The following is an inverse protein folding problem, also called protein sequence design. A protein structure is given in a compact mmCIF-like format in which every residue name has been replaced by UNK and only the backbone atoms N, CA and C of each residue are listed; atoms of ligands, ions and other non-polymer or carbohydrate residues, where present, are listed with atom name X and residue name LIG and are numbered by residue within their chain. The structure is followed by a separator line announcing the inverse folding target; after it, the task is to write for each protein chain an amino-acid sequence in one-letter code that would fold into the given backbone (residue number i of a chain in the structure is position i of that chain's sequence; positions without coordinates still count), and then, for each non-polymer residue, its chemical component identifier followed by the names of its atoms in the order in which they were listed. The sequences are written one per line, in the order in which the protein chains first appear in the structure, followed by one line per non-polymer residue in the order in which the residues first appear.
data_IF_115796593748
#
_entry.id   IF_115796593748
#
_cell.length_a   1.000
_cell.length_b   1.000
_cell.length_c   1.000
_cell.angle_alpha   90.00
_cell.angle_beta   90.00
_cell.angle_gamma   90.00
#
_symmetry.space_group_name_H-M   'P 1'
#
loop_
_entity.id
_entity.type
_entity.pdbx_description
1 polymer ?
#
# COMPACT_ATOMS: atom_id res chain seq x y z
N UNK A 1 -31.22 -30.24 -32.48
CA UNK A 1 -30.41 -29.26 -31.97
C UNK A 1 -31.48 -29.09 -30.45
N UNK A 2 -30.55 -28.89 -29.30
CA UNK A 2 -30.68 -29.29 -28.22
C UNK A 2 -30.34 -27.94 -27.68
N UNK A 3 -31.45 -27.20 -26.70
CA UNK A 3 -31.31 -25.22 -26.00
C UNK A 3 -30.65 -25.62 -24.92
N UNK A 4 -30.25 -26.91 -24.36
CA UNK A 4 -29.81 -26.71 -23.02
C UNK A 4 -28.31 -26.33 -22.28
N UNK A 5 -27.46 -25.98 -22.91
CA UNK A 5 -25.70 -25.62 -22.85
C UNK A 5 -25.82 -24.51 -22.31
N UNK A 6 -26.78 -23.62 -22.07
CA UNK A 6 -26.41 -21.65 -21.95
C UNK A 6 -27.29 -21.59 -20.20
N UNK A 7 -27.38 -22.82 -19.46
CA UNK A 7 -27.84 -22.33 -18.25
C UNK A 7 -26.74 -22.77 -16.92
N UNK A 8 -25.40 -23.06 -17.55
CA UNK A 8 -24.72 -23.30 -16.16
C UNK A 8 -23.28 -22.63 -15.73
N UNK A 9 -23.23 -21.14 -16.59
CA UNK A 9 -22.30 -20.19 -16.40
C UNK A 9 -22.85 -19.17 -15.10
N UNK A 10 -23.47 -19.58 -13.86
CA UNK A 10 -23.82 -18.47 -12.98
C UNK A 10 -23.06 -18.42 -11.98
N UNK A 11 -21.34 -17.73 -12.33
CA UNK A 11 -20.97 -17.31 -11.31
C UNK A 11 -20.41 -16.42 -11.48
N UNK A 12 -21.62 -15.35 -10.90
CA UNK A 12 -21.28 -13.56 -10.91
C UNK A 12 -19.55 -13.46 -9.87
N UNK A 13 -18.66 -13.52 -10.91
CA UNK A 13 -17.31 -12.58 -10.29
C UNK A 13 -17.39 -11.93 -9.92
N UNK A 14 -17.75 -11.40 -8.75
CA UNK A 14 -17.36 -10.01 -7.66
C UNK A 14 -16.65 -9.34 -8.43
N UNK A 15 -16.10 -8.22 -9.53
CA UNK A 15 -15.27 -7.84 -9.56
C UNK A 15 -14.85 -6.73 -8.10
N UNK A 16 -14.25 -6.89 -7.55
CA UNK A 16 -14.28 -5.60 -6.23
C UNK A 16 -13.68 -4.80 -6.79
N UNK A 17 -13.76 -3.49 -7.25
CA UNK A 17 -12.77 -1.98 -7.20
C UNK A 17 -12.10 -1.85 -6.29
N UNK A 18 -11.13 -2.64 -5.63
CA UNK A 18 -10.20 -2.27 -4.70
C UNK A 18 -9.53 -0.47 -5.15
N UNK A 19 -9.82 0.38 -4.25
CA UNK A 19 -9.73 1.59 -4.45
C UNK A 19 -8.22 2.03 -4.05
N UNK A 20 -6.97 2.00 -5.14
CA UNK A 20 -5.91 2.42 -4.34
C UNK A 20 -5.58 3.80 -4.30
N UNK A 21 -5.18 3.95 -2.91
CA UNK A 21 -4.32 5.34 -2.86
C UNK A 21 -2.66 5.46 -3.14
N UNK A 22 -2.39 6.44 -3.51
CA UNK A 22 -1.22 6.44 -3.48
C UNK A 22 -1.01 8.00 -2.72
N UNK A 23 0.05 7.98 -1.77
CA UNK A 23 0.66 8.60 -0.60
C UNK A 23 2.52 8.24 -0.50
N UNK A 24 2.90 9.40 0.50
CA UNK A 24 4.70 9.85 0.37
C UNK A 24 4.59 8.98 1.76
N UNK A 25 5.73 8.57 1.97
CA UNK A 25 6.02 8.07 3.44
C UNK A 25 5.77 9.23 4.17
N UNK A 26 6.16 10.16 4.34
CA UNK A 26 5.90 11.50 5.08
C UNK A 26 4.38 11.20 5.47
N UNK A 27 3.72 11.25 4.19
CA UNK A 27 1.85 10.93 5.08
C UNK A 27 1.89 10.12 5.90
N UNK A 28 2.44 8.46 5.88
CA UNK A 28 1.75 7.83 6.80
C UNK A 28 2.76 8.14 8.33
N UNK A 29 3.99 8.51 8.04
CA UNK A 29 4.63 8.81 8.87
C UNK A 29 3.95 10.21 9.97
N UNK A 30 3.69 10.92 9.27
CA UNK A 30 3.22 12.06 9.83
C UNK A 30 1.80 11.92 10.74
N UNK A 31 1.13 10.94 9.99
CA UNK A 31 -0.33 10.34 10.83
C UNK A 31 -0.22 9.55 11.69
N UNK A 32 0.54 8.56 11.98
CA UNK A 32 0.93 7.75 13.41
C UNK A 32 2.01 7.71 14.02
N UNK A 33 2.89 8.33 13.22
CA UNK A 33 4.12 8.42 14.34
C UNK A 33 5.39 9.74 14.05
N UNK A 34 4.82 10.96 14.32
CA UNK A 34 4.93 12.07 13.43
C UNK A 34 6.54 12.01 14.61
N UNK A 35 6.71 11.55 15.32
CA UNK A 35 7.62 11.82 16.27
C UNK A 35 9.15 11.05 15.47
N UNK A 36 9.06 10.28 14.49
CA UNK A 36 10.01 9.67 13.45
C UNK A 36 10.44 10.69 12.44
N UNK A 37 9.49 11.58 12.55
CA UNK A 37 9.86 12.51 11.40
C UNK A 37 11.57 13.19 11.23
N UNK A 38 11.93 13.46 12.48
CA UNK A 38 13.45 14.47 12.57
C UNK A 38 14.58 13.10 12.14
N UNK A 39 13.85 11.90 12.57
CA UNK A 39 15.34 11.00 12.29
C UNK A 39 15.14 10.19 10.46
N UNK A 40 14.40 10.42 9.81
CA UNK A 40 14.04 9.65 8.75
C UNK A 40 14.71 10.60 7.53
N UNK A 41 15.58 10.21 6.80
CA UNK A 41 16.00 11.45 5.39
C UNK A 41 15.07 11.81 4.81
N UNK A 42 15.84 12.75 3.85
CA UNK A 42 14.09 13.36 2.39
C UNK A 42 14.23 12.50 2.02
N UNK A 43 14.70 11.78 1.72
CA UNK A 43 14.18 10.61 0.30
C UNK A 43 13.62 9.31 0.58
N UNK A 44 13.91 9.05 2.05
CA UNK A 44 13.12 8.27 2.65
C UNK A 44 12.05 8.29 2.51
N UNK A 45 11.31 9.77 2.89
CA UNK A 45 10.08 10.47 3.14
C UNK A 45 9.76 10.38 2.11
N UNK A 46 10.39 10.46 1.36
CA UNK A 46 9.40 10.77 -0.37
C UNK A 46 9.54 9.89 -1.02
N UNK A 47 9.76 8.78 -0.40
CA UNK A 47 9.21 6.98 -1.06
C UNK A 47 7.61 6.77 -1.01
N UNK A 48 7.27 6.82 -2.75
CA UNK A 48 5.87 6.60 -3.01
C UNK A 48 5.37 5.40 -2.31
N UNK A 49 4.29 5.01 -1.64
CA UNK A 49 3.54 4.09 -1.41
C UNK A 49 2.37 4.46 -1.73
N UNK A 50 2.07 2.92 -2.15
CA UNK A 50 0.26 2.73 -2.82
C UNK A 50 -0.44 1.79 -1.69
N UNK A 51 -1.21 2.29 -1.07
CA UNK A 51 -2.29 1.79 -0.25
C UNK A 51 -3.71 1.24 -0.88
N UNK A 52 -3.78 -0.15 -0.79
CA UNK A 52 -5.23 -0.66 -0.85
C UNK A 52 -6.49 -0.18 -0.95
N UNK A 53 -6.44 0.02 0.58
CA UNK A 53 -7.64 0.88 0.94
C UNK A 53 -7.55 1.98 1.52
N UNK A 54 -6.60 2.55 1.25
CA UNK A 54 -6.04 3.88 1.59
C UNK A 54 -6.02 4.36 2.56
N UNK A 55 -5.54 5.84 2.93
CA UNK A 55 -4.75 6.08 4.49
C UNK A 55 -5.64 6.07 5.40
N UNK A 56 -7.21 6.12 5.33
CA UNK A 56 -7.80 7.03 6.20
C UNK A 56 -7.86 5.50 7.01
N UNK A 57 -8.20 4.09 6.48
CA UNK A 57 -8.19 3.36 7.20
C UNK A 57 -6.83 1.99 7.41
N UNK A 58 -5.92 2.87 7.20
CA UNK A 58 -4.48 2.07 7.68
C UNK A 58 -4.30 1.93 9.68
N UNK A 59 -4.13 0.92 9.92
CA UNK A 59 -3.61 0.48 10.86
C UNK A 59 -2.40 1.42 11.75
N UNK A 60 -2.31 1.39 12.66
CA UNK A 60 -0.66 2.13 13.53
C UNK A 60 -0.28 0.48 13.02
N UNK A 61 -0.18 -0.53 13.25
CA UNK A 61 0.95 -2.15 13.28
C UNK A 61 1.25 -1.91 11.40
N UNK A 62 0.20 -1.45 11.16
CA UNK A 62 0.67 -1.97 9.44
C UNK A 62 1.71 -0.65 8.90
N UNK A 63 1.22 0.69 9.54
CA UNK A 63 2.17 1.50 9.21
C UNK A 63 3.44 1.53 9.56
N UNK A 64 3.72 0.95 10.97
CA UNK A 64 4.98 1.08 10.99
C UNK A 64 5.63 -0.45 10.28
N UNK A 65 5.04 -1.30 9.75
CA UNK A 65 5.97 -2.02 9.04
C UNK A 65 5.86 -1.33 7.46
N UNK A 66 5.29 -0.84 7.43
CA UNK A 66 5.18 -0.11 5.84
C UNK A 66 6.61 0.77 6.13
N UNK A 67 6.53 1.09 6.93
CA UNK A 67 8.07 2.55 7.45
C UNK A 67 9.22 1.91 7.50
N UNK A 68 9.30 1.18 8.29
CA UNK A 68 10.38 -0.01 8.03
C UNK A 68 11.04 -0.89 6.73
N UNK A 69 9.81 -1.13 5.80
CA UNK A 69 9.75 -1.49 4.70
C UNK A 69 10.48 -0.67 3.75
N UNK A 70 10.00 0.25 3.52
CA UNK A 70 10.12 1.64 2.58
C UNK A 70 11.69 2.19 3.13
N UNK A 71 11.86 2.25 4.34
CA UNK A 71 13.15 2.56 5.33
C UNK A 71 14.55 1.43 4.20
N UNK A 72 14.64 0.32 4.85
CA UNK A 72 14.98 -0.77 4.66
C UNK A 72 15.39 -0.97 3.27
N UNK A 73 14.46 -0.70 2.23
CA UNK A 73 14.41 -0.77 0.48
C UNK A 73 15.54 0.20 0.36
N UNK A 74 14.95 1.40 0.97
CA UNK A 74 15.87 2.33 0.12
C UNK A 74 17.27 2.35 0.26
N UNK A 75 17.77 2.05 1.54
CA UNK A 75 19.06 2.15 2.15
C UNK A 75 19.53 0.38 1.52
N UNK A 76 19.28 -0.48 1.66
CA UNK A 76 19.61 -1.62 0.39
C UNK A 76 19.70 -1.35 -0.90
N UNK A 77 18.74 -0.68 -1.98
CA UNK A 77 18.87 -0.25 -2.94
C UNK A 77 20.45 0.84 -3.11
N UNK A 78 20.60 1.41 -2.25
CA UNK A 78 22.01 2.71 -1.69
C UNK A 78 23.23 1.76 -1.97
N UNK A 79 22.97 0.22 -1.53
CA UNK A 79 24.29 -0.67 -0.75
C UNK A 79 24.92 -1.31 -2.15
N UNK A 80 23.65 -1.49 -3.04
CA UNK A 80 23.90 -1.92 -4.44
C UNK A 80 24.22 -1.42 -5.57
N UNK A 81 24.91 -0.10 -5.02
CA UNK A 81 25.39 1.03 -6.48
C UNK A 81 26.91 1.11 -6.39
#
# INVERSE_FOLDING_TARGET
MNLNFIQHYSKKERVTFMEMETVKLSAIVMRWYPDMMPFLKQDELNSIIVLRDGLSILEAADAMDIIHYSIYEHQNSAYLQ
#
